data_IF_811182725800
#
_entry.id   IF_811182725800
#
_cell.length_a   1.000
_cell.length_b   1.000
_cell.length_c   1.000
_cell.angle_alpha   90.00
_cell.angle_beta   90.00
_cell.angle_gamma   90.00
#
_symmetry.space_group_name_H-M   'P 1'
#
loop_
_entity.id
_entity.type
_entity.pdbx_description
1 polymer ?
#
# COMPACT_ATOMS: atom_id res chain seq x y z
N UNK A 1 -16.12 8.40 6.05
CA UNK A 1 -14.88 8.35 5.17
C UNK A 1 -15.18 10.19 4.75
N UNK A 2 -13.33 10.83 4.17
CA UNK A 2 -13.95 11.96 3.99
C UNK A 2 -14.02 11.72 2.45
N UNK A 3 -14.44 13.63 2.03
CA UNK A 3 -14.59 13.83 0.65
C UNK A 3 -13.31 13.43 0.32
N UNK A 4 -12.01 13.52 0.62
CA UNK A 4 -10.70 13.97 0.31
C UNK A 4 -10.51 12.01 -0.06
N UNK A 5 -10.80 11.51 1.23
CA UNK A 5 -10.37 9.52 1.27
C UNK A 5 -11.33 9.66 -0.13
N UNK A 6 -12.34 9.89 -0.36
CA UNK A 6 -13.23 9.12 -1.56
C UNK A 6 -12.96 9.83 -2.83
N UNK A 7 -12.56 10.90 -2.99
CA UNK A 7 -11.28 11.79 -4.02
C UNK A 7 -10.34 10.87 -4.18
N UNK A 8 -9.32 10.20 -3.85
CA UNK A 8 -8.97 9.75 -3.41
C UNK A 8 -9.05 8.41 -4.23
N UNK A 9 -10.20 7.64 -3.69
CA UNK A 9 -10.34 5.99 -4.42
C UNK A 9 -10.79 6.31 -5.67
N UNK A 10 -11.36 7.41 -6.27
CA UNK A 10 -12.26 7.83 -7.47
C UNK A 10 -10.88 7.85 -8.23
N UNK A 11 -9.44 8.85 -8.00
CA UNK A 11 -8.64 8.98 -8.48
C UNK A 11 -7.39 7.50 -8.27
N UNK A 12 -7.80 6.57 -7.98
CA UNK A 12 -6.92 5.73 -8.07
C UNK A 12 -8.10 4.57 -9.02
N UNK A 13 -9.13 4.33 -8.89
CA UNK A 13 -10.05 4.24 -10.23
C UNK A 13 -9.40 4.75 -11.28
N UNK A 14 -9.51 6.20 -11.65
CA UNK A 14 -9.38 6.58 -13.35
C UNK A 14 -7.84 6.18 -13.65
N UNK A 15 -6.93 6.43 -12.63
CA UNK A 15 -5.58 6.14 -12.98
C UNK A 15 -5.78 4.25 -13.73
N UNK A 16 -5.96 3.25 -12.89
CA UNK A 16 -6.35 2.46 -13.19
C UNK A 16 -7.07 2.00 -14.81
N UNK A 17 -8.19 2.76 -15.27
CA UNK A 17 -8.77 2.63 -16.20
C UNK A 17 -7.69 3.34 -17.24
N UNK A 18 -6.93 4.28 -17.10
CA UNK A 18 -6.19 5.26 -18.08
C UNK A 18 -5.09 4.54 -18.72
N UNK A 19 -4.24 3.47 -17.50
CA UNK A 19 -3.05 2.78 -17.62
C UNK A 19 -3.76 1.49 -18.28
N UNK A 20 -4.94 1.04 -18.27
CA UNK A 20 -5.53 -0.20 -19.20
C UNK A 20 -5.68 0.01 -20.78
N UNK A 21 -6.04 1.41 -20.70
CA UNK A 21 -6.01 2.28 -22.09
C UNK A 21 -5.39 2.40 -22.84
N UNK A 22 -3.63 2.32 -22.47
CA UNK A 22 -2.93 2.83 -22.60
C UNK A 22 -2.22 4.12 -22.67
N UNK A 23 -2.98 5.30 -21.89
CA UNK A 23 -3.10 6.61 -21.12
C UNK A 23 -1.75 6.73 -20.29
N UNK A 24 -1.01 5.85 -20.51
CA UNK A 24 0.28 6.00 -19.45
C UNK A 24 0.72 7.49 -18.93
N UNK A 25 0.65 8.51 -19.73
CA UNK A 25 0.45 10.08 -19.03
C UNK A 25 -0.71 10.23 -17.97
N UNK A 26 -1.91 9.85 -18.89
CA UNK A 26 -2.78 9.73 -17.99
C UNK A 26 -3.35 9.90 -16.60
N UNK A 27 -2.77 7.85 -16.66
CA UNK A 27 -2.75 7.40 -15.67
C UNK A 27 -1.47 7.92 -14.41
N UNK A 28 -0.24 9.08 -15.18
CA UNK A 28 0.82 9.38 -13.89
C UNK A 28 -0.24 10.71 -13.76
N UNK A 29 -0.59 11.34 -14.54
CA UNK A 29 -1.18 12.62 -13.53
C UNK A 29 -2.68 12.36 -12.91
N UNK A 30 -3.22 11.55 -12.93
CA UNK A 30 -3.88 11.08 -11.69
C UNK A 30 -3.53 10.25 -10.47
N UNK A 31 -2.20 9.75 -10.57
CA UNK A 31 -1.76 9.44 -9.42
C UNK A 31 -0.85 10.47 -8.73
N UNK A 32 0.04 11.20 -9.30
CA UNK A 32 0.08 12.32 -8.52
C UNK A 32 -0.90 13.34 -7.91
N UNK A 33 -2.16 13.50 -8.79
CA UNK A 33 -2.63 14.17 -8.60
C UNK A 33 -3.46 13.63 -6.94
N UNK A 34 -3.61 12.41 -6.60
CA UNK A 34 -4.03 12.06 -5.71
C UNK A 34 -3.06 11.80 -4.74
N UNK A 35 -1.88 11.60 -4.55
CA UNK A 35 -0.92 11.89 -3.86
C UNK A 35 -1.01 13.28 -3.24
N UNK A 36 -0.69 14.64 -4.14
CA UNK A 36 -1.24 15.99 -3.34
C UNK A 36 -2.15 15.77 -2.83
N UNK A 37 -3.27 15.20 -3.27
CA UNK A 37 -4.84 15.71 -2.20
C UNK A 37 -4.48 14.61 -1.09
N UNK A 38 -3.81 13.74 -0.70
CA UNK A 38 -3.21 12.76 0.29
C UNK A 38 -2.40 13.70 1.35
N UNK A 39 -1.36 14.75 0.96
CA UNK A 39 -0.49 15.20 1.21
C UNK A 39 -0.93 16.50 1.81
N UNK A 40 -2.08 17.06 0.94
CA UNK A 40 -2.99 18.41 1.30
C UNK A 40 -3.38 18.08 2.66
N UNK A 41 -4.19 16.74 2.60
CA UNK A 41 -5.34 16.09 3.82
C UNK A 41 -4.34 15.72 4.88
N UNK A 42 -3.08 15.63 4.76
CA UNK A 42 -2.60 14.24 6.00
C UNK A 42 -3.29 12.65 6.19
N UNK A 43 -3.52 12.48 5.02
CA UNK A 43 -4.26 11.24 4.71
C UNK A 43 -3.00 9.92 4.15
N UNK A 44 -3.30 8.90 4.47
CA UNK A 44 -2.40 7.77 4.48
C UNK A 44 -3.35 7.25 3.32
N UNK A 45 -2.40 7.04 2.26
CA UNK A 45 -2.72 6.41 0.88
C UNK A 45 -3.14 4.95 0.95
N UNK A 46 -4.40 4.32 -0.02
CA UNK A 46 -4.73 3.33 0.73
C UNK A 46 -3.69 2.18 0.07
N UNK A 47 -3.31 0.74 0.86
CA UNK A 47 -2.35 0.07 0.11
C UNK A 47 -2.49 -0.48 -0.53
N UNK A 48 -3.37 -0.40 -1.66
CA UNK A 48 -3.68 -0.84 -2.57
C UNK A 48 -3.22 0.38 -4.03
N UNK A 49 -3.55 1.50 -3.78
CA UNK A 49 -2.94 2.38 -4.41
C UNK A 49 -1.38 2.87 -4.16
N UNK A 50 -0.66 2.41 -3.04
CA UNK A 50 0.56 2.28 -2.79
C UNK A 50 1.38 1.12 -3.64
N UNK A 51 0.71 -0.07 -4.01
CA UNK A 51 1.05 -1.19 -3.70
C UNK A 51 0.96 -1.28 -5.86
N UNK A 52 0.25 -0.33 -6.30
CA UNK A 52 0.54 -0.11 -7.80
C UNK A 52 0.75 0.93 -8.79
N UNK A 53 1.17 1.45 -7.76
CA UNK A 53 1.91 3.15 -8.39
C UNK A 53 3.45 2.95 -8.24
N UNK A 54 4.17 3.75 -8.77
CA UNK A 54 5.67 4.08 -8.57
C UNK A 54 5.97 5.47 -7.87
N UNK A 55 6.22 5.41 -6.60
CA UNK A 55 7.15 6.38 -5.67
C UNK A 55 7.41 7.09 -6.33
N UNK A 56 8.81 6.88 -7.70
CA UNK A 56 9.55 7.40 -8.04
C UNK A 56 9.19 8.43 -9.20
N UNK A 57 8.08 8.02 -10.01
CA UNK A 57 8.13 8.74 -11.58
C UNK A 57 6.31 8.34 -12.10
N UNK A 58 5.63 8.37 -10.45
CA UNK A 58 3.84 8.20 -10.35
C UNK A 58 3.36 7.32 -11.73
N UNK A 59 4.28 6.07 -12.23
CA UNK A 59 3.50 5.37 -13.03
C UNK A 59 2.44 4.41 -12.47
N UNK A 60 1.62 4.18 -12.88
CA UNK A 60 0.73 3.02 -12.41
C UNK A 60 0.84 1.76 -13.00
N UNK A 61 1.48 1.26 -11.84
CA UNK A 61 2.16 -0.13 -12.19
C UNK A 61 1.34 -1.54 -12.79
N UNK A 62 1.67 -2.12 -14.28
CA UNK A 62 0.71 -3.03 -15.04
C UNK A 62 1.55 -4.08 -14.87
N UNK A 63 1.79 -5.42 -14.27
CA UNK A 63 2.45 -6.41 -13.87
C UNK A 63 1.84 -7.04 -15.55
N UNK A 64 3.33 -7.23 -15.86
CA UNK A 64 4.00 -8.14 -17.46
C UNK A 64 3.32 -6.53 -18.22
N UNK A 65 3.10 -5.81 -18.49
CA UNK A 65 3.18 -4.39 -19.17
C UNK A 65 4.57 -3.50 -19.01
N UNK A 66 4.62 -3.09 -17.54
CA UNK A 66 5.64 -1.56 -17.27
C UNK A 66 6.19 -1.95 -15.60
N UNK A 67 5.68 -3.48 -14.93
CA UNK A 67 6.39 -3.86 -13.58
C UNK A 67 6.42 -4.97 -13.59
N UNK A 68 7.45 -5.76 -13.36
CA UNK A 68 8.30 -6.82 -13.13
C UNK A 68 8.01 -6.99 -11.95
N UNK A 69 7.17 -8.50 -11.39
CA UNK A 69 6.85 -8.96 -9.84
C UNK A 69 8.11 -10.00 -9.76
N UNK A 70 8.58 -10.05 -8.79
CA UNK A 70 9.45 -11.43 -8.03
C UNK A 70 9.09 -11.80 -6.70
N UNK A 71 8.97 -13.02 -6.67
CA UNK A 71 8.19 -13.69 -5.48
C UNK A 71 10.09 -13.79 -4.65
N UNK A 72 10.33 -13.69 -3.89
CA UNK A 72 11.66 -14.18 -2.80
C UNK A 72 11.16 -14.71 -1.42
N UNK A 73 11.77 -15.07 -1.08
CA UNK A 73 11.47 -15.51 0.81
C UNK A 73 11.23 -14.23 1.42
N UNK A 74 10.49 -14.19 2.00
CA UNK A 74 9.63 -13.24 3.01
C UNK A 74 9.13 -12.27 2.20
N UNK A 75 9.29 -11.96 1.30
CA UNK A 75 8.44 -10.93 0.49
C UNK A 75 8.65 -10.62 -0.91
N UNK A 76 7.56 -9.51 -1.67
CA UNK A 76 7.40 -9.65 -2.77
C UNK A 76 8.28 -8.57 -3.52
N UNK A 77 8.93 -8.51 -4.32
CA UNK A 77 9.84 -7.13 -5.12
C UNK A 77 8.90 -6.77 -6.29
N UNK A 78 8.35 -5.60 -6.32
CA UNK A 78 7.91 -5.13 -7.56
C UNK A 78 8.86 -3.97 -8.01
N UNK A 79 9.26 -4.30 -9.46
CA UNK A 79 10.09 -3.31 -9.98
C UNK A 79 9.51 -2.47 -11.06
N UNK A 80 9.67 -1.18 -11.05
CA UNK A 80 8.90 -0.59 -12.09
C UNK A 80 9.85 -0.18 -13.35
N UNK A 81 9.61 -0.07 -14.76
CA UNK A 81 10.29 0.55 -15.57
C UNK A 81 11.03 1.73 -15.58
N UNK A 82 10.77 2.28 -14.81
CA UNK A 82 12.18 3.73 -14.38
C UNK A 82 13.16 3.18 -13.67
N UNK A 83 12.69 2.07 -13.08
CA UNK A 83 14.61 0.92 -12.10
C UNK A 83 13.72 1.17 -10.68
N UNK A 84 13.24 1.81 -10.12
CA UNK A 84 12.51 1.87 -8.73
C UNK A 84 12.05 0.24 -8.52
N UNK A 85 12.59 -0.05 -7.00
CA UNK A 85 12.04 -1.09 -6.59
C UNK A 85 11.58 -0.80 -5.01
N UNK A 86 9.93 -1.57 -5.34
CA UNK A 86 8.97 -1.47 -3.91
C UNK A 86 9.04 -3.12 -3.25
N UNK A 87 9.46 -3.53 -1.79
CA UNK A 87 9.61 -4.85 -1.04
C UNK A 87 8.31 -4.54 -0.42
N UNK A 88 7.55 -5.41 -0.88
CA UNK A 88 6.22 -5.99 0.54
C UNK A 88 6.96 -7.36 0.97
N UNK A 89 6.54 -7.26 2.52
CA UNK A 89 6.38 -8.19 2.68
C UNK A 89 5.08 -9.42 2.72
N UNK A 90 5.39 -10.84 2.94
CA UNK A 90 4.45 -11.36 3.13
C UNK A 90 3.06 -11.07 4.12
N UNK A 91 3.86 -11.33 5.08
CA UNK A 91 2.90 -10.39 6.50
C UNK A 91 4.26 -10.90 7.80
N UNK A 92 3.88 -10.44 8.51
CA UNK A 92 4.90 -10.36 9.72
C UNK A 92 4.24 -11.42 10.55
N UNK A 93 4.93 -12.23 11.36
CA UNK A 93 4.23 -13.35 12.16
C UNK A 93 4.85 -12.42 13.28
N UNK A 94 3.22 -12.62 13.58
CA UNK A 94 2.77 -12.08 15.08
C UNK A 94 3.37 -10.80 16.04
N UNK A 95 2.97 -9.80 15.73
CA UNK A 95 3.05 -8.66 16.69
C UNK A 95 1.55 -8.82 18.01
N UNK A 96 1.64 -9.69 18.53
CA UNK A 96 1.06 -10.74 19.19
C UNK A 96 0.90 -11.88 20.09
N UNK A 97 1.97 -12.47 20.34
CA UNK A 97 1.91 -13.07 21.53
C UNK A 97 2.50 -12.44 22.53
N UNK A 98 1.29 -11.58 23.20
CA UNK A 98 1.28 -11.55 24.76
C UNK A 98 1.26 -12.67 25.83
N UNK A 99 2.25 -13.07 25.97
CA UNK A 99 2.34 -14.22 27.40
C UNK A 99 1.22 -13.39 28.57
N UNK A 100 0.27 -14.02 28.43
CA UNK A 100 -0.66 -14.66 29.48
C UNK A 100 -0.99 -16.03 30.02
N UNK A 101 0.09 -16.97 30.12
CA UNK A 101 -0.21 -17.83 31.35
C UNK A 101 1.27 -17.95 32.17
N UNK A 102 1.10 -17.28 33.05
CA UNK A 102 1.70 -17.29 34.95
C UNK A 102 1.62 -16.26 35.45
N UNK A 103 0.94 -16.40 36.62
CA UNK A 103 1.08 -16.04 38.08
C UNK A 103 -0.07 -15.49 38.30
N UNK A 104 -1.52 -15.71 38.87
CA UNK A 104 -1.25 -16.21 40.44
C UNK A 104 -2.48 -16.84 40.67
N UNK A 105 -3.01 -18.12 40.96
CA UNK A 105 -3.85 -18.47 42.18
C UNK A 105 -3.08 -18.39 44.07
N UNK A 106 -2.97 -17.38 44.39
CA UNK A 106 -2.77 -17.59 45.70
C UNK A 106 -2.89 -16.16 46.55
N UNK A 107 -3.93 -15.44 46.89
CA UNK A 107 -3.78 -15.04 48.80
C UNK A 107 -4.48 -15.90 49.40
N UNK A 108 -4.74 -16.11 50.14
CA UNK A 108 -5.08 -17.08 51.52
C UNK A 108 -5.35 -16.15 52.19
N UNK A 109 -6.34 -16.28 52.86
CA UNK A 109 -7.04 -16.30 54.59
C UNK A 109 -6.46 -14.95 55.10
N UNK A 110 -7.85 -13.72 55.37
CA UNK A 110 -8.57 -13.06 56.34
C UNK A 110 -9.82 -12.83 56.50
N UNK A 111 -11.34 -12.74 56.93
CA UNK A 111 -11.40 -13.15 58.21
C UNK A 111 -11.92 -14.25 58.76
#
# INVERSE_FOLDING_TARGET
MTVAAERIDRLHELARAAAADGEDDRARYYVRLARRVAERNRLTLPREFRRFTCDACDAYLRPGANARIRLQDGHVVITCECGAHARYPYGDRQAGTATADSESAADASTE
#
